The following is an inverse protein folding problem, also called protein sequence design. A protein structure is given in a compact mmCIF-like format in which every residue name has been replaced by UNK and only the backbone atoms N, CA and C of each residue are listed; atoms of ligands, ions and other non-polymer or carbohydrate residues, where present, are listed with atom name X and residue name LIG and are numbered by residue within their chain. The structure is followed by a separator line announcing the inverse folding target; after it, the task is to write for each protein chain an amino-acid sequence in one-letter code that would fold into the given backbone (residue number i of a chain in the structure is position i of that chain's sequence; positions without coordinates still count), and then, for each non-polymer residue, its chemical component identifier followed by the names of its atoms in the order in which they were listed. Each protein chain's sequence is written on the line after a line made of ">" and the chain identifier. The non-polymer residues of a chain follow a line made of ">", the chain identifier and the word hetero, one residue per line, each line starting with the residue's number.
data_IF_569044416464
#
_entry.id   IF_569044416464
#
_cell.length_a   1.000
_cell.length_b   1.000
_cell.length_c   1.000
_cell.angle_alpha   90.00
_cell.angle_beta   90.00
_cell.angle_gamma   90.00
#
_symmetry.space_group_name_H-M   'P 1'
#
loop_
_entity.id
_entity.type
_entity.pdbx_description
1 polymer ?
#
# COMPACT_ATOMS: atom_id res chain seq x y z
N UNK A 1 -4.26 -5.92 3.42
CA UNK A 1 -4.36 -5.14 2.58
C UNK A 1 -3.57 -3.29 3.37
N UNK A 2 -2.41 -3.18 2.94
CA UNK A 2 -1.85 -2.04 3.88
C UNK A 2 -1.35 -1.41 2.47
N UNK A 3 -1.93 0.16 3.08
CA UNK A 3 -1.94 1.58 1.97
C UNK A 3 -0.36 2.47 2.61
N UNK A 4 0.58 3.17 1.93
CA UNK A 4 1.05 3.86 2.62
C UNK A 4 1.90 4.74 1.45
N UNK A 5 2.29 5.77 1.91
CA UNK A 5 2.96 7.00 1.27
C UNK A 5 3.85 7.48 1.73
N UNK A 6 4.82 8.66 0.55
CA UNK A 6 6.09 8.67 1.22
C UNK A 6 5.61 10.11 2.28
N UNK A 7 6.05 9.87 3.48
CA UNK A 7 6.42 10.84 4.92
C UNK A 7 6.86 11.85 4.00
N UNK A 8 5.95 13.19 4.25
CA UNK A 8 6.60 14.74 3.55
C UNK A 8 6.13 15.61 4.31
N UNK A 9 6.67 16.87 4.22
CA UNK A 9 5.94 18.26 4.88
C UNK A 9 5.13 18.81 3.96
N UNK A 10 3.78 19.08 4.49
CA UNK A 10 2.63 19.44 3.56
C UNK A 10 3.09 21.39 3.43
N UNK A 11 2.24 21.59 2.91
CA UNK A 11 1.89 23.00 2.68
C UNK A 11 1.92 23.88 3.64
N UNK A 12 0.93 22.92 4.87
CA UNK A 12 0.82 24.13 6.08
C UNK A 12 1.38 23.64 6.86
N UNK A 13 2.69 23.19 6.82
CA UNK A 13 4.26 23.02 7.57
C UNK A 13 3.42 22.07 8.36
N UNK A 14 2.45 21.27 8.10
CA UNK A 14 2.47 19.87 9.25
C UNK A 14 2.90 18.48 8.53
N UNK A 15 3.32 17.97 9.48
CA UNK A 15 4.39 16.37 8.71
C UNK A 15 3.53 15.48 8.01
N UNK A 16 3.12 14.81 7.49
CA UNK A 16 2.38 13.68 6.76
C UNK A 16 3.18 12.47 7.43
N UNK A 17 3.04 11.60 7.97
CA UNK A 17 3.54 10.30 8.50
C UNK A 17 3.73 9.27 7.35
N UNK A 18 2.97 9.61 6.73
CA UNK A 18 3.18 8.34 5.06
C UNK A 18 2.00 7.21 5.08
N UNK A 19 1.19 7.33 6.22
CA UNK A 19 0.49 6.06 6.75
C UNK A 19 -0.87 6.33 6.50
N UNK A 20 -1.67 5.60 5.43
CA UNK A 20 -2.61 5.70 4.89
C UNK A 20 -3.71 4.81 5.85
N UNK A 21 -3.29 3.73 5.48
CA UNK A 21 -4.09 2.54 6.38
C UNK A 21 -3.61 1.29 6.21
N UNK A 22 -4.50 0.28 7.14
CA UNK A 22 -4.55 -1.41 6.89
C UNK A 22 -5.79 -1.64 7.10
N UNK A 23 -6.38 -2.73 5.64
CA UNK A 23 -7.48 -3.25 5.91
C UNK A 23 -7.08 -4.93 5.73
N UNK A 24 -7.89 -5.67 6.65
CA UNK A 24 -7.32 -7.13 6.88
C UNK A 24 -8.98 -7.71 6.38
N UNK A 25 -8.29 -8.56 5.37
CA UNK A 25 -9.28 -9.46 4.69
C UNK A 25 -9.95 -10.66 5.31
N UNK A 26 -11.07 -10.19 6.10
CA UNK A 26 -11.61 -11.38 7.28
C UNK A 26 -12.95 -11.01 6.84
N UNK A 27 -13.75 -12.27 7.73
CA UNK A 27 -14.92 -12.68 7.17
C UNK A 27 -15.48 -13.18 9.13
N UNK A 28 -16.95 -12.67 9.11
CA UNK A 28 -17.04 -13.29 10.24
C UNK A 28 -18.08 -14.57 9.97
N UNK A 29 -17.45 -15.88 10.25
CA UNK A 29 -17.95 -17.33 9.81
C UNK A 29 -18.47 -17.84 10.97
N UNK A 30 -19.65 -18.37 11.46
CA UNK A 30 -19.94 -19.43 12.80
C UNK A 30 -19.40 -20.12 12.84
N UNK A 31 -18.07 -20.67 14.19
CA UNK A 31 -17.62 -21.78 14.54
C UNK A 31 -18.48 -23.20 13.68
N UNK A 32 -18.09 -24.00 12.91
CA UNK A 32 -18.38 -24.99 12.66
C UNK A 32 -18.31 -26.47 14.01
N UNK A 33 -17.45 -26.34 14.34
CA UNK A 33 -17.34 -27.38 15.31
C UNK A 33 -16.97 -26.95 16.76
N UNK A 34 -17.72 -27.52 17.80
CA UNK A 34 -17.31 -27.15 19.22
C UNK A 34 -15.62 -27.33 19.63
N UNK A 35 -15.26 -26.28 20.08
CA UNK A 35 -13.79 -26.62 20.63
C UNK A 35 -14.19 -26.09 22.56
N UNK A 36 -12.85 -26.66 22.95
CA UNK A 36 -12.32 -26.02 24.27
C UNK A 36 -12.87 -24.75 24.71
N UNK A 37 -12.45 -23.85 23.24
CA UNK A 37 -12.21 -22.17 23.48
C UNK A 37 -13.67 -21.38 22.95
N UNK A 38 -14.51 -22.28 22.09
CA UNK A 38 -15.32 -21.67 20.82
C UNK A 38 -16.31 -22.76 20.85
N UNK A 39 -17.77 -22.73 21.28
CA UNK A 39 -18.85 -23.27 21.24
C UNK A 39 -19.20 -22.85 19.76
N UNK A 40 -20.04 -24.26 19.31
CA UNK A 40 -20.47 -24.60 17.71
C UNK A 40 -21.77 -22.83 17.94
N UNK A 41 -21.55 -21.89 16.37
CA UNK A 41 -22.17 -20.68 16.52
C UNK A 41 -21.58 -19.55 16.52
N UNK A 42 -20.52 -19.61 17.56
CA UNK A 42 -19.89 -18.10 17.67
C UNK A 42 -19.09 -17.65 16.56
N UNK A 43 -19.34 -16.82 16.35
CA UNK A 43 -18.63 -15.68 15.31
C UNK A 43 -17.05 -16.16 15.22
N UNK A 44 -16.67 -16.20 14.42
CA UNK A 44 -15.37 -16.66 13.74
C UNK A 44 -14.96 -15.49 13.16
N UNK A 45 -13.86 -14.96 13.26
CA UNK A 45 -12.62 -14.36 11.98
C UNK A 45 -12.14 -15.15 11.65
N UNK A 46 -12.91 -15.54 10.20
CA UNK A 46 -11.83 -16.33 9.17
C UNK A 46 -11.04 -15.63 8.26
N UNK A 47 -10.07 -15.94 7.54
CA UNK A 47 -9.16 -15.55 6.63
C UNK A 47 -9.95 -15.73 5.50
N UNK A 48 -10.39 -14.52 4.37
CA UNK A 48 -11.21 -14.81 3.43
C UNK A 48 -10.18 -14.76 2.62
N UNK A 49 -10.40 -15.86 1.18
CA UNK A 49 -10.11 -15.44 0.17
C UNK A 49 -9.90 -14.30 -0.54
N UNK A 50 -8.76 -13.72 -1.35
CA UNK A 50 -8.93 -12.31 -1.98
C UNK A 50 -8.95 -12.68 -3.18
N UNK A 51 -10.11 -12.70 -3.77
CA UNK A 51 -10.22 -12.54 -5.26
C UNK A 51 -10.26 -10.94 -6.01
N UNK A 52 -10.21 -11.07 -7.13
CA UNK A 52 -10.26 -10.05 -8.21
C UNK A 52 -10.90 -8.51 -7.16
N UNK A 53 -12.78 -9.18 -7.72
CA UNK A 53 -13.95 -8.14 -7.18
C UNK A 53 -13.53 -8.19 -5.54
N UNK A 54 -13.37 -8.92 -4.32
CA UNK A 54 -13.23 -8.64 -2.79
C UNK A 54 -11.89 -7.70 -2.86
N UNK A 55 -10.77 -7.89 -3.88
CA UNK A 55 -10.00 -6.77 -3.96
C UNK A 55 -10.46 -5.08 -4.77
N UNK A 56 -10.90 -5.45 -5.42
CA UNK A 56 -11.41 -4.36 -6.16
C UNK A 56 -12.44 -3.09 -5.42
N UNK A 57 -13.33 -4.33 -4.67
CA UNK A 57 -13.89 -3.72 -3.14
C UNK A 57 -13.44 -2.90 -2.13
N UNK A 58 -12.45 -3.83 -1.92
CA UNK A 58 -11.61 -2.90 -0.72
C UNK A 58 -10.90 -2.01 -1.26
N UNK A 59 -10.14 -1.74 -2.52
CA UNK A 59 -9.40 -0.68 -2.94
C UNK A 59 -10.67 0.65 -2.99
N UNK A 60 -11.83 0.13 -3.48
CA UNK A 60 -13.13 1.87 -3.37
C UNK A 60 -13.71 1.78 -2.16
N UNK A 61 -13.90 1.33 -1.58
CA UNK A 61 -14.22 1.23 -0.01
C UNK A 61 -13.42 2.05 0.62
N UNK A 62 -12.50 1.59 0.70
CA UNK A 62 -11.34 1.79 1.49
C UNK A 62 -10.27 2.79 1.76
N UNK A 63 -9.40 2.07 0.32
CA UNK A 63 -8.05 2.60 0.59
C UNK A 63 -8.78 4.07 -0.67
N UNK A 64 -9.47 4.45 -1.29
CA UNK A 64 -9.52 5.69 -2.47
C UNK A 64 -10.05 7.19 -1.74
N UNK A 65 -10.79 6.05 -0.31
CA UNK A 65 -11.86 7.25 0.56
C UNK A 65 -10.22 7.52 1.56
N UNK A 66 -9.49 6.58 2.13
CA UNK A 66 -8.79 6.96 3.01
C UNK A 66 -7.91 7.88 2.36
N UNK A 67 -7.14 7.93 0.71
CA UNK A 67 -6.67 8.86 0.01
C UNK A 67 -6.93 10.41 0.20
N UNK A 68 -7.93 10.32 -0.20
CA UNK A 68 -8.81 11.11 -0.66
C UNK A 68 -8.73 11.89 0.86
N UNK A 69 -9.11 11.43 1.93
CA UNK A 69 -9.30 12.42 3.16
C UNK A 69 -8.06 12.42 3.60
N UNK A 70 -6.76 11.66 3.56
CA UNK A 70 -5.08 12.86 4.02
C UNK A 70 -4.21 13.10 3.63
N UNK A 71 -5.08 12.88 2.12
CA UNK A 71 -4.04 13.26 1.16
C UNK A 71 -4.50 15.27 1.28
N UNK A 72 -4.04 16.57 0.85
CA UNK A 72 -4.34 18.21 0.95
C UNK A 72 -4.58 17.66 -0.60
N UNK A 73 -6.22 18.85 -1.14
CA UNK A 73 -6.07 19.06 -2.73
C UNK A 73 -5.22 19.51 -3.72
N UNK A 74 -4.52 19.74 -3.04
CA UNK A 74 -3.40 20.35 -4.22
C UNK A 74 -2.48 19.19 -4.25
N UNK A 75 -1.66 18.04 -3.64
CA UNK A 75 -1.62 17.08 -3.79
C UNK A 75 -2.42 15.93 -4.97
N UNK A 76 -3.77 15.67 -4.90
CA UNK A 76 -4.64 15.26 -5.45
C UNK A 76 -4.70 15.50 -7.23
N UNK A 77 -4.65 16.93 -7.08
CA UNK A 77 -4.68 17.86 -8.44
C UNK A 77 -3.20 17.44 -9.05
N UNK A 78 -2.23 17.19 -8.58
CA UNK A 78 -0.94 16.22 -9.46
C UNK A 78 -0.94 14.89 -9.79
N UNK A 79 -2.15 14.17 -9.71
CA UNK A 79 -2.36 12.97 -9.89
C UNK A 79 -1.39 12.23 -8.57
N UNK A 80 -2.38 11.56 -8.34
CA UNK A 80 -1.75 10.38 -7.11
C UNK A 80 -1.79 8.91 -7.44
N UNK A 81 0.01 8.07 -7.72
CA UNK A 81 -0.02 7.06 -8.50
C UNK A 81 -0.06 5.68 -7.36
N UNK A 82 -0.71 5.24 -7.69
CA UNK A 82 -0.65 3.75 -6.41
C UNK A 82 0.17 3.21 -7.37
N UNK A 83 1.39 2.19 -6.44
CA UNK A 83 1.99 1.26 -6.78
C UNK A 83 1.45 -0.26 -6.26
N UNK A 84 1.56 -1.07 -7.32
CA UNK A 84 0.68 -2.55 -6.80
C UNK A 84 2.02 -3.59 -6.69
N UNK A 85 1.58 -4.40 -6.69
CA UNK A 85 2.55 -5.94 -6.80
C UNK A 85 1.65 -6.38 -8.14
N UNK A 86 2.13 -6.93 -9.05
CA UNK A 86 1.53 -8.11 -10.28
C UNK A 86 0.55 -9.31 -9.91
N UNK A 87 -0.14 -9.26 -8.58
CA UNK A 87 -0.55 -10.89 -8.52
C UNK A 87 -1.80 -10.39 -9.06
N UNK A 88 -2.67 -11.71 -9.52
CA UNK A 88 -3.60 -12.01 -10.62
C UNK A 88 -4.90 -11.27 -10.00
N UNK A 89 -5.17 -11.01 -8.73
CA UNK A 89 -5.94 -10.35 -8.22
C UNK A 89 -5.75 -8.94 -8.35
N UNK A 90 -5.11 -8.43 -8.71
CA UNK A 90 -4.83 -6.95 -8.81
C UNK A 90 -4.58 -6.10 -10.30
N UNK A 91 -4.91 -7.16 -10.90
CA UNK A 91 -5.12 -6.89 -12.83
C UNK A 91 -6.29 -6.41 -12.98
N UNK A 92 -7.15 -6.93 -11.74
CA UNK A 92 -8.65 -6.36 -11.94
C UNK A 92 -8.83 -4.96 -11.54
N UNK A 93 -7.94 -4.16 -10.79
CA UNK A 93 -8.18 -2.37 -10.72
C UNK A 93 -7.17 -2.02 -11.46
N UNK A 94 -7.82 -1.09 -12.90
CA UNK A 94 -6.64 -0.77 -13.48
C UNK A 94 -7.44 1.07 -13.59
N UNK A 95 -6.59 1.55 -13.73
CA UNK A 95 -6.55 3.29 -14.47
C UNK A 95 -8.11 3.78 -14.78
N UNK A 96 -7.90 2.63 -16.12
CA UNK A 96 -9.55 2.65 -16.79
C UNK A 96 -10.62 2.56 -15.63
N UNK A 97 -10.62 1.41 -14.85
CA UNK A 97 -12.29 1.28 -14.38
C UNK A 97 -12.20 2.49 -13.00
N UNK A 98 -11.26 3.00 -12.81
CA UNK A 98 -10.88 4.15 -12.08
C UNK A 98 -11.90 5.09 -12.52
N UNK A 99 -11.41 5.60 -13.42
CA UNK A 99 -11.81 6.52 -14.81
C UNK A 99 -13.54 6.60 -14.74
N UNK A 100 -14.07 5.04 -15.13
CA UNK A 100 -15.25 4.78 -15.65
C UNK A 100 -16.35 5.15 -14.03
N UNK A 101 -15.22 5.01 -12.73
CA UNK A 101 -16.08 5.69 -11.62
C UNK A 101 -15.80 6.39 -11.43
N UNK A 102 -15.60 7.85 -12.21
CA UNK A 102 -15.41 9.07 -12.28
C UNK A 102 -14.25 9.55 -11.29
N UNK A 103 -13.40 8.90 -10.95
CA UNK A 103 -11.95 8.69 -10.02
C UNK A 103 -10.85 9.26 -11.32
N UNK A 104 -11.01 10.39 -11.69
CA UNK A 104 -9.81 10.92 -12.85
C UNK A 104 -8.35 11.21 -11.94
N UNK A 105 -8.08 11.64 -10.86
CA UNK A 105 -7.37 11.63 -9.49
C UNK A 105 -6.57 10.61 -9.16
N UNK A 106 -6.82 9.40 -9.57
CA UNK A 106 -5.38 8.33 -9.14
C UNK A 106 -5.29 7.67 -10.49
N UNK A 107 -3.91 7.12 -10.25
CA UNK A 107 -3.43 5.88 -11.36
C UNK A 107 -3.36 4.52 -11.01
N UNK A 108 -3.16 3.53 -11.56
CA UNK A 108 -2.36 2.44 -10.48
C UNK A 108 -1.45 2.01 -11.73
N UNK A 109 -0.06 1.73 -11.26
CA UNK A 109 1.24 1.44 -11.66
C UNK A 109 1.42 -0.47 -10.77
N UNK A 110 1.58 -1.06 -11.88
CA UNK A 110 2.49 -2.51 -11.30
C UNK A 110 4.10 -2.20 -11.24
N UNK A 111 4.31 -2.76 -10.28
CA UNK A 111 5.81 -3.24 -10.01
C UNK A 111 6.29 -4.24 -9.82
N UNK A 112 7.03 -4.92 -10.23
CA UNK A 112 8.05 -5.93 -9.57
C UNK A 112 8.48 -6.17 -8.36
N UNK A 113 7.88 -7.10 -7.36
CA UNK A 113 7.80 -7.07 -5.82
C UNK A 113 8.83 -6.78 -5.28
N UNK A 114 8.82 -5.95 -4.34
CA UNK A 114 9.50 -5.69 -2.97
C UNK A 114 9.21 -4.61 -2.05
N UNK A 115 8.29 -4.90 -0.83
CA UNK A 115 8.53 -4.20 0.54
C UNK A 115 6.71 -3.89 1.17
N UNK A 116 6.75 -5.57 1.49
CA UNK A 116 5.55 -5.57 2.49
C UNK A 116 6.02 -5.71 3.88
N UNK A 117 6.57 -5.52 5.08
CA UNK A 117 7.09 -6.03 6.41
C UNK A 117 7.14 -4.56 7.40
N UNK A 118 6.43 -5.17 8.35
CA UNK A 118 6.17 -4.38 9.94
C UNK A 118 5.58 -2.59 9.73
N UNK A 119 3.82 -2.89 9.68
CA UNK A 119 3.46 -1.56 9.74
C UNK A 119 3.06 -0.81 11.13
N UNK A 120 3.32 -1.51 12.08
CA UNK A 120 2.71 -1.09 13.30
C UNK A 120 4.06 -0.01 14.08
N UNK A 121 5.22 -0.56 14.22
CA UNK A 121 6.26 0.06 15.04
C UNK A 121 7.40 0.94 14.04
N UNK A 122 6.98 0.74 12.88
CA UNK A 122 8.17 1.58 11.83
C UNK A 122 8.10 2.76 12.44
N UNK A 123 8.90 4.24 12.69
CA UNK A 123 8.95 5.62 12.81
C UNK A 123 8.98 5.80 11.52
N UNK A 124 8.52 7.03 11.13
CA UNK A 124 8.70 7.84 10.19
C UNK A 124 9.95 7.41 9.25
N UNK A 125 10.98 7.60 10.18
CA UNK A 125 12.58 7.83 9.22
C UNK A 125 12.64 6.08 8.59
N UNK A 126 12.33 5.05 9.38
CA UNK A 126 12.12 4.10 8.51
C UNK A 126 11.15 3.70 7.06
N UNK A 127 10.07 4.45 7.10
CA UNK A 127 9.17 4.61 6.22
C UNK A 127 10.12 5.21 5.20
N UNK A 128 10.68 6.51 5.57
CA UNK A 128 11.31 7.40 4.53
C UNK A 128 12.52 6.33 3.84
N UNK A 129 13.53 6.25 4.93
CA UNK A 129 14.76 5.21 4.25
C UNK A 129 14.23 4.04 3.55
N UNK A 130 13.28 3.04 3.63
CA UNK A 130 12.52 2.01 2.57
C UNK A 130 12.68 2.88 1.54
N UNK A 131 11.88 3.60 1.73
CA UNK A 131 11.55 4.62 -0.22
C UNK A 131 12.53 5.07 -1.10
N UNK A 132 13.47 5.93 0.23
CA UNK A 132 14.79 5.76 -0.42
C UNK A 132 15.65 4.68 -0.83
N UNK A 133 15.46 3.81 -0.02
CA UNK A 133 16.44 2.60 -0.56
C UNK A 133 15.68 1.95 -2.02
N UNK A 134 13.96 1.80 -2.32
CA UNK A 134 13.54 1.60 -2.50
C UNK A 134 14.03 2.15 -4.58
N UNK A 135 13.76 3.51 -4.39
CA UNK A 135 14.24 4.25 -5.92
C UNK A 135 15.48 4.14 -6.11
N UNK A 136 16.90 3.93 -5.44
CA UNK A 136 18.31 3.68 -5.19
C UNK A 136 18.58 2.25 -6.16
N UNK A 137 17.45 1.35 -5.57
CA UNK A 137 17.55 -0.23 -6.07
C UNK A 137 17.00 -0.32 -7.41
N UNK A 138 15.60 0.51 -7.80
CA UNK A 138 15.24 1.13 -9.47
C UNK A 138 16.72 1.57 -10.21
N UNK A 139 16.98 2.72 -9.76
CA UNK A 139 18.19 3.45 -10.69
C UNK A 139 19.21 2.32 -10.61
N UNK A 140 19.43 1.46 -10.00
CA UNK A 140 21.08 0.74 -9.99
C UNK A 140 20.45 -0.24 -11.31
N UNK A 141 19.38 -1.15 -10.91
CA UNK A 141 18.75 -1.95 -11.60
C UNK A 141 18.39 -1.71 -13.44
N UNK A 142 18.38 -0.17 -13.22
CA UNK A 142 18.55 0.37 -14.62
C UNK A 142 19.55 0.48 -15.33
N UNK A 143 20.49 0.77 -14.65
CA UNK A 143 21.99 0.86 -14.57
C UNK A 143 22.62 -0.19 -14.87
N UNK A 144 22.17 -1.23 -14.59
CA UNK A 144 22.74 -2.57 -14.95
C UNK A 144 21.77 -3.41 -15.75
N UNK A 145 21.17 -2.79 -16.64
CA UNK A 145 19.67 -3.54 -17.95
C UNK A 145 19.56 -4.46 -16.90
N UNK A 146 18.49 -3.76 -16.20
CA UNK A 146 17.48 -5.56 -15.22
C UNK A 146 18.33 -6.08 -14.32
N UNK A 147 19.53 -6.67 -14.43
CA UNK A 147 20.56 -7.47 -13.47
C UNK A 147 19.98 -6.96 -11.96
N UNK A 148 20.06 -7.82 -11.59
CA UNK A 148 20.05 -7.92 -9.89
C UNK A 148 21.99 -7.98 -9.03
N UNK A 149 22.85 -7.92 -9.95
CA UNK A 149 24.00 -8.11 -9.58
C UNK A 149 24.56 -6.48 -9.07
N UNK A 150 23.85 -6.09 -8.51
CA UNK A 150 24.44 -4.48 -8.24
C UNK A 150 24.67 -4.42 -6.59
N UNK A 151 25.72 -3.82 -6.19
CA UNK A 151 25.98 -3.71 -4.85
C UNK A 151 25.27 -2.80 -4.26
N UNK A 152 24.10 -2.89 -3.23
CA UNK A 152 23.40 -1.97 -2.52
C UNK A 152 24.05 -0.88 -1.85
N UNK A 153 23.95 0.73 -2.64
CA UNK A 153 24.90 1.29 -2.16
C UNK A 153 24.72 2.06 -0.89
N UNK A 154 25.79 2.19 -0.11
CA UNK A 154 25.77 2.69 1.37
C UNK A 154 25.27 4.60 1.21
N UNK A 155 23.89 4.21 1.70
CA UNK A 155 23.27 5.87 1.42
C UNK A 155 23.53 6.39 2.65
N UNK A 156 24.11 7.36 3.42
CA UNK A 156 24.08 8.16 4.69
C UNK A 156 22.39 8.56 4.39
N UNK A 157 21.47 7.52 4.87
CA UNK A 157 20.19 7.65 4.92
C UNK A 157 19.29 8.80 5.56
N UNK A 158 20.07 9.03 7.30
CA UNK A 158 20.08 9.83 8.54
C UNK A 158 19.90 11.09 8.05
N UNK A 159 20.47 11.73 6.56
CA UNK A 159 20.65 13.19 6.70
C UNK A 159 20.03 13.25 5.22
N UNK A 160 19.42 12.61 4.81
CA UNK A 160 18.13 12.61 3.19
C UNK A 160 16.62 11.91 4.17
N UNK A 161 16.28 11.60 5.55
CA UNK A 161 15.22 11.66 5.93
C UNK A 161 14.93 13.10 6.70
N UNK A 162 13.33 13.35 6.74
CA UNK A 162 13.09 14.94 7.33
C UNK A 162 13.06 14.65 8.34
#
# INVERSE_FOLDING_TARGET
>A
MAAIARPRVELNSDLFDGKIGVWSFVEQVAAQRNSKKRTKGTLVTTSKSVDAKVYLDMVLGNVVPAIKAKFHHSTQRSGILIQQDNASSHKSVTTALLESRGISDLGFFNSIQSLQKSFYESPVNTVSKTLITLQKVMENAIEMHGSNDYKLPHMKKDACVI
#
